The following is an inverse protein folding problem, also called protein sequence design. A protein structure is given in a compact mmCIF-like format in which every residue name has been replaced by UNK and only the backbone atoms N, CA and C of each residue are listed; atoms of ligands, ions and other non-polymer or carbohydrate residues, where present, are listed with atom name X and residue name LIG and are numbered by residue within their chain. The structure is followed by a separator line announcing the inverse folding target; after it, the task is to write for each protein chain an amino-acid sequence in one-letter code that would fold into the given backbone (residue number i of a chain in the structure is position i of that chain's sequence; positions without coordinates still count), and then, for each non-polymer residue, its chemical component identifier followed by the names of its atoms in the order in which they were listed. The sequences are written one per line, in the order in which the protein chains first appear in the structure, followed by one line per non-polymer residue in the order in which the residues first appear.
data_IF_983166551049
#
_entry.id   IF_983166551049
#
_cell.length_a   1.000
_cell.length_b   1.000
_cell.length_c   1.000
_cell.angle_alpha   90.00
_cell.angle_beta   90.00
_cell.angle_gamma   90.00
#
_symmetry.space_group_name_H-M   'P 1'
#
loop_
_entity.id
_entity.type
_entity.pdbx_description
1 polymer ?
#
# COMPACT_ATOMS: atom_id res chain seq x y z
N UNK A 1 -8.91 29.88 54.58
CA UNK A 1 -8.71 28.39 53.86
C UNK A 1 -9.50 28.15 52.55
N UNK A 2 -9.35 29.30 51.60
CA UNK A 2 -10.31 29.47 50.25
C UNK A 2 -9.54 29.33 48.80
N UNK A 3 -7.95 30.01 49.10
CA UNK A 3 -7.59 30.10 47.46
C UNK A 3 -6.54 28.43 47.27
N UNK A 4 -6.53 27.51 48.12
CA UNK A 4 -6.33 26.18 47.22
C UNK A 4 -7.07 25.41 46.67
N UNK A 5 -8.36 25.80 46.16
CA UNK A 5 -9.52 25.20 45.63
C UNK A 5 -9.42 25.44 44.00
N UNK A 6 -8.73 26.50 43.77
CA UNK A 6 -9.15 27.06 42.56
C UNK A 6 -8.07 26.32 41.71
N UNK A 7 -6.43 26.25 42.23
CA UNK A 7 -5.63 26.07 41.77
C UNK A 7 -5.79 24.41 40.74
N UNK A 8 -6.41 23.41 42.20
CA UNK A 8 -6.86 21.97 41.18
C UNK A 8 -7.68 22.03 40.20
N UNK A 9 -9.08 22.95 40.12
CA UNK A 9 -10.06 22.85 39.31
C UNK A 9 -9.28 23.74 37.84
N UNK A 10 -8.28 24.55 37.55
CA UNK A 10 -7.80 25.08 36.32
C UNK A 10 -6.95 23.74 35.69
N UNK A 11 -6.40 22.88 36.74
CA UNK A 11 -5.02 22.14 36.24
C UNK A 11 -5.77 20.82 35.55
N UNK A 12 -6.67 20.25 35.98
CA UNK A 12 -8.47 19.38 35.53
C UNK A 12 -8.65 19.60 34.47
N UNK A 13 -9.32 20.77 34.28
CA UNK A 13 -9.94 21.80 32.99
C UNK A 13 -8.94 22.18 31.43
N UNK A 14 -7.42 22.21 32.17
CA UNK A 14 -6.50 21.97 31.15
C UNK A 14 -6.18 20.63 30.63
N UNK A 15 -6.00 19.86 31.90
CA UNK A 15 -5.79 18.08 31.37
C UNK A 15 -6.96 17.75 30.64
N UNK A 16 -8.18 17.94 30.87
CA UNK A 16 -9.71 17.91 29.88
C UNK A 16 -9.50 18.11 28.74
N UNK A 17 -9.19 19.76 28.54
CA UNK A 17 -8.93 20.10 26.90
C UNK A 17 -8.16 19.82 26.07
N UNK A 18 -6.74 19.22 26.91
CA UNK A 18 -5.85 18.37 26.35
C UNK A 18 -6.10 17.27 25.71
N UNK A 19 -7.15 15.84 26.91
CA UNK A 19 -7.55 14.90 26.35
C UNK A 19 -8.32 15.18 25.09
N UNK A 20 -9.68 16.00 25.09
CA UNK A 20 -10.57 16.38 24.13
C UNK A 20 -9.86 16.74 22.73
N UNK A 21 -8.72 17.69 22.72
CA UNK A 21 -8.05 17.76 21.35
C UNK A 21 -7.73 16.66 20.93
N UNK A 22 -6.97 15.55 21.94
CA UNK A 22 -6.66 14.38 21.17
C UNK A 22 -7.26 13.45 20.59
N UNK A 23 -8.54 13.48 20.78
CA UNK A 23 -9.84 13.16 19.94
C UNK A 23 -10.25 13.12 19.09
N UNK A 24 -10.18 14.53 18.93
CA UNK A 24 -10.73 14.82 18.19
C UNK A 24 -9.79 15.12 16.49
N UNK A 25 -8.67 15.19 16.38
CA UNK A 25 -7.62 14.80 15.30
C UNK A 25 -8.46 13.55 14.95
N UNK A 26 -9.57 13.27 14.07
CA UNK A 26 -9.65 12.55 12.77
C UNK A 26 -8.20 11.77 12.12
N UNK A 27 -8.08 10.61 11.79
CA UNK A 27 -6.75 10.61 11.49
C UNK A 27 -6.16 11.57 9.99
N UNK A 28 -4.79 11.85 9.57
CA UNK A 28 -4.85 12.95 9.04
C UNK A 28 -4.99 12.72 7.10
N UNK A 29 -5.28 11.70 6.98
CA UNK A 29 -6.19 11.26 5.77
C UNK A 29 -7.71 11.71 5.68
N UNK A 30 -8.23 12.66 6.32
CA UNK A 30 -9.40 13.17 5.88
C UNK A 30 -9.72 14.37 5.43
N UNK A 31 -8.52 15.08 4.64
CA UNK A 31 -9.21 16.04 4.01
C UNK A 31 -10.09 15.91 2.50
N UNK A 32 -11.40 16.64 2.77
CA UNK A 32 -12.27 16.33 1.46
C UNK A 32 -12.26 16.48 -0.05
N UNK A 33 -10.38 17.59 0.32
CA UNK A 33 -10.56 17.75 -1.30
C UNK A 33 -9.95 16.49 -2.13
N UNK A 34 -9.55 15.83 -1.41
CA UNK A 34 -9.28 14.72 -1.93
C UNK A 34 -10.47 13.54 -2.16
N UNK A 35 -10.44 13.22 -3.13
CA UNK A 35 -11.78 12.50 -3.81
C UNK A 35 -11.36 11.02 -3.42
N UNK A 36 -11.64 10.67 -2.28
CA UNK A 36 -11.24 9.29 -1.67
C UNK A 36 -11.79 8.12 -3.00
N UNK A 37 -10.91 8.02 -4.07
CA UNK A 37 -11.10 6.58 -4.53
C UNK A 37 -10.90 5.53 -4.07
N UNK A 38 -12.30 4.68 -3.66
CA UNK A 38 -12.83 4.49 -3.46
C UNK A 38 -12.73 2.20 -4.08
N UNK A 39 -11.50 1.81 -3.80
CA UNK A 39 -11.08 0.78 -4.62
C UNK A 39 -12.12 -0.43 -4.59
N UNK A 40 -13.14 -0.40 -3.88
CA UNK A 40 -14.16 -1.39 -3.78
C UNK A 40 -15.93 -0.82 -4.34
N UNK A 41 -15.84 0.45 -4.16
CA UNK A 41 -17.08 0.67 -5.10
C UNK A 41 -16.70 1.60 -6.49
N UNK A 42 -15.64 1.64 -6.49
CA UNK A 42 -14.82 2.30 -8.18
C UNK A 42 -14.00 1.27 -8.85
N UNK A 43 -14.02 1.56 -10.23
CA UNK A 43 -13.24 0.22 -10.76
C UNK A 43 -11.85 0.98 -11.05
N UNK A 44 -10.96 -0.22 -11.16
CA UNK A 44 -9.36 0.07 -11.30
C UNK A 44 -9.02 -0.88 -13.08
N UNK A 45 -8.54 -0.24 -13.54
CA UNK A 45 -8.07 -1.07 -14.64
C UNK A 45 -7.11 -2.09 -14.34
N UNK A 46 -6.89 -3.30 -15.22
CA UNK A 46 -5.54 -4.03 -15.30
C UNK A 46 -5.55 -4.74 -16.63
N UNK A 47 -4.08 -4.49 -16.53
CA UNK A 47 -3.49 -5.34 -17.63
C UNK A 47 -2.49 -6.55 -17.41
N UNK A 48 -1.55 -6.83 -18.34
CA UNK A 48 -0.59 -8.16 -17.93
C UNK A 48 0.63 -7.31 -18.87
N UNK A 49 1.58 -7.47 -18.38
CA UNK A 49 2.89 -6.79 -19.17
C UNK A 49 3.39 -8.38 -18.46
N UNK A 50 4.16 -9.23 -19.58
CA UNK A 50 5.18 -9.87 -18.98
C UNK A 50 6.94 -9.54 -18.72
N UNK A 51 7.17 -8.10 -18.76
CA UNK A 51 8.19 -7.82 -18.95
C UNK A 51 8.38 -7.35 -17.55
N UNK A 52 9.76 -7.28 -16.34
CA UNK A 52 10.03 -6.88 -15.27
C UNK A 52 9.56 -7.94 -14.46
N UNK A 53 8.78 -9.39 -14.61
CA UNK A 53 8.67 -10.19 -13.41
C UNK A 53 9.60 -10.48 -12.50
N UNK A 54 11.13 -10.71 -13.03
CA UNK A 54 12.03 -11.54 -12.46
C UNK A 54 13.02 -10.27 -11.69
N UNK A 55 12.92 -9.34 -11.89
CA UNK A 55 13.06 -7.68 -11.68
C UNK A 55 12.88 -8.00 -9.80
N UNK A 56 11.41 -8.13 -9.91
CA UNK A 56 10.09 -7.38 -9.50
C UNK A 56 9.97 -8.96 -8.12
N UNK A 57 10.47 -10.23 -8.57
CA UNK A 57 11.00 -10.89 -7.78
C UNK A 57 11.83 -11.01 -7.09
N UNK A 58 12.98 -10.23 -7.41
CA UNK A 58 14.59 -10.22 -6.65
C UNK A 58 14.30 -9.08 -5.54
N UNK A 59 13.19 -8.15 -6.17
CA UNK A 59 12.90 -7.01 -5.25
C UNK A 59 12.36 -7.28 -4.01
N UNK A 60 11.30 -8.18 -4.43
CA UNK A 60 10.78 -9.13 -3.49
C UNK A 60 11.15 -9.64 -2.74
N UNK A 61 12.14 -10.27 -2.70
CA UNK A 61 13.22 -11.21 -1.98
C UNK A 61 14.01 -10.61 -1.14
N UNK A 62 15.00 -9.38 -1.83
CA UNK A 62 14.98 -8.70 -1.03
C UNK A 62 14.56 -7.69 0.21
N UNK A 63 13.18 -7.62 -0.29
CA UNK A 63 12.42 -6.95 0.74
C UNK A 63 11.90 -7.90 2.27
N UNK A 64 11.69 -8.91 1.52
CA UNK A 64 11.35 -10.36 2.75
C UNK A 64 12.92 -10.64 3.64
N UNK A 65 13.77 -10.72 2.96
CA UNK A 65 14.91 -10.46 3.46
C UNK A 65 15.68 -9.65 4.74
N UNK A 66 15.53 -8.49 3.72
CA UNK A 66 16.42 -6.78 4.22
C UNK A 66 15.16 -6.48 5.55
N UNK A 67 13.98 -6.36 4.97
CA UNK A 67 12.63 -5.77 6.17
C UNK A 67 11.94 -6.88 7.38
N UNK A 68 11.83 -7.75 6.51
CA UNK A 68 11.04 -8.73 7.41
C UNK A 68 11.89 -9.99 8.10
N UNK A 69 13.39 -9.84 7.97
CA UNK A 69 14.51 -10.96 8.54
C UNK A 69 13.85 -12.49 7.80
N UNK A 70 13.50 -12.82 6.78
CA UNK A 70 13.02 -13.81 6.18
C UNK A 70 14.31 -14.09 5.29
N UNK A 71 15.54 -14.87 6.23
CA UNK A 71 16.70 -15.03 5.20
C UNK A 71 16.45 -16.35 4.30
N UNK A 72 15.48 -17.47 5.56
CA UNK A 72 15.59 -18.77 4.62
C UNK A 72 14.19 -19.00 3.47
N UNK A 73 13.82 -17.54 3.51
CA UNK A 73 12.99 -17.73 2.47
C UNK A 73 13.40 -17.65 0.95
N UNK A 74 12.96 -18.35 -0.01
CA UNK A 74 13.18 -18.68 -1.40
C UNK A 74 11.95 -18.22 -2.72
N UNK A 75 12.72 -16.82 -3.47
CA UNK A 75 10.98 -16.73 -4.16
C UNK A 75 11.65 -17.29 -5.23
N UNK A 76 10.79 -18.00 -6.19
CA UNK A 76 10.95 -18.46 -7.22
C UNK A 76 8.95 -17.64 -8.01
N UNK A 77 9.95 -17.45 -9.49
CA UNK A 77 8.78 -17.02 -10.10
C UNK A 77 7.96 -18.32 -10.84
N UNK A 78 6.26 -18.41 -10.52
CA UNK A 78 5.74 -19.57 -11.47
C UNK A 78 5.67 -19.20 -13.24
N UNK A 79 5.93 -20.15 -13.29
CA UNK A 79 6.14 -20.73 -15.39
C UNK A 79 4.38 -20.15 -15.32
N UNK A 80 3.43 -20.69 -14.67
CA UNK A 80 1.80 -20.59 -15.06
C UNK A 80 1.23 -19.58 -13.98
N UNK A 81 0.56 -18.71 -14.62
CA UNK A 81 -0.56 -18.00 -13.88
C UNK A 81 -1.69 -18.52 -13.21
N UNK A 82 -1.47 -18.37 -11.85
CA UNK A 82 -2.64 -19.00 -11.09
C UNK A 82 -4.05 -18.95 -10.81
N UNK A 83 -3.97 -17.16 -11.15
CA UNK A 83 -4.96 -16.58 -11.15
C UNK A 83 -5.38 -15.78 -13.10
N UNK A 84 -6.32 -15.78 -13.63
CA UNK A 84 -6.76 -15.12 -14.64
C UNK A 84 -6.40 -13.80 -14.11
N UNK A 85 -6.44 -12.30 -14.81
CA UNK A 85 -6.34 -10.94 -14.46
C UNK A 85 -8.34 -10.43 -13.48
N UNK A 86 -9.52 -11.60 -14.39
CA UNK A 86 -10.15 -10.71 -13.64
C UNK A 86 -10.51 -11.78 -12.09
N UNK A 87 -9.44 -12.78 -12.01
CA UNK A 87 -9.89 -13.88 -11.07
C UNK A 87 -9.41 -12.81 -9.49
N UNK A 88 -8.08 -12.17 -10.24
CA UNK A 88 -6.68 -11.30 -9.24
C UNK A 88 -7.55 -10.40 -9.21
N UNK A 89 -8.47 -9.82 -9.95
CA UNK A 89 -9.28 -8.80 -9.25
C UNK A 89 -10.39 -8.88 -8.38
N UNK A 90 -10.66 -10.31 -8.64
CA UNK A 90 -11.94 -10.50 -7.74
C UNK A 90 -10.99 -11.08 -6.46
N UNK A 91 -10.26 -11.56 -5.68
CA UNK A 91 -9.22 -11.44 -5.03
C UNK A 91 -8.59 -10.56 -4.19
N UNK A 92 -8.21 -9.67 -4.65
CA UNK A 92 -8.00 -8.04 -4.28
C UNK A 92 -9.72 -7.32 -3.89
N UNK A 93 -10.51 -7.61 -4.02
CA UNK A 93 -12.00 -7.11 -3.89
C UNK A 93 -12.68 -7.87 -2.82
N UNK A 94 -12.39 -9.22 -2.77
CA UNK A 94 -13.04 -9.58 -1.73
C UNK A 94 -12.60 -9.67 -0.46
N UNK A 95 -11.30 -9.55 0.05
CA UNK A 95 -10.74 -8.96 0.97
C UNK A 95 -10.90 -7.61 1.41
N UNK A 96 -11.67 -7.11 2.20
CA UNK A 96 -12.13 -5.94 2.50
C UNK A 96 -11.04 -5.41 4.01
N UNK A 97 -10.23 -6.61 4.51
CA UNK A 97 -9.42 -6.07 5.66
C UNK A 97 -7.88 -6.83 5.26
N UNK A 98 -7.12 -6.13 5.95
CA UNK A 98 -6.02 -5.19 6.35
C UNK A 98 -4.78 -5.30 5.57
N UNK A 99 -4.12 -4.41 5.15
CA UNK A 99 -2.41 -4.63 4.69
C UNK A 99 -2.08 -5.61 4.07
N UNK A 100 -2.16 -5.76 2.78
CA UNK A 100 -1.20 -7.03 2.27
C UNK A 100 -0.51 -6.62 0.86
N UNK A 101 -0.44 -5.43 0.31
CA UNK A 101 0.32 -4.59 -0.62
C UNK A 101 1.82 -4.48 -0.14
N UNK A 102 2.57 -5.14 -0.15
CA UNK A 102 4.16 -4.95 0.34
C UNK A 102 4.67 -3.94 -1.21
N UNK A 103 5.55 -2.97 -0.50
CA UNK A 103 5.89 -1.87 -1.66
C UNK A 103 7.58 -2.40 -1.96
N UNK A 104 7.40 -2.51 -3.02
CA UNK A 104 9.04 -3.11 -3.61
C UNK A 104 9.96 -1.90 -3.95
N UNK A 105 9.22 -0.56 -4.20
CA UNK A 105 10.26 0.89 -4.86
C UNK A 105 8.78 1.09 -6.21
N UNK A 106 10.07 2.34 -6.65
CA UNK A 106 9.13 3.03 -7.55
C UNK A 106 9.69 1.76 -9.25
N UNK A 107 8.43 2.30 -10.22
CA UNK A 107 8.79 1.48 -11.17
C UNK A 107 10.14 1.61 -12.07
N UNK A 108 10.23 2.96 -12.11
CA UNK A 108 11.13 3.65 -12.58
C UNK A 108 11.85 4.38 -11.03
N UNK A 109 13.45 3.96 -10.69
CA UNK A 109 14.21 4.51 -10.33
C UNK A 109 14.48 5.86 -10.61
N UNK A 110 14.62 7.44 -9.70
CA UNK A 110 14.79 8.75 -9.93
C UNK A 110 14.21 8.96 -10.67
N UNK A 111 12.25 8.59 -11.06
CA UNK A 111 11.75 9.34 -11.99
C UNK A 111 10.42 10.06 -11.40
N UNK A 112 10.67 11.34 -10.84
CA UNK A 112 9.86 11.77 -10.00
C UNK A 112 8.23 11.90 -10.52
N UNK A 113 8.64 12.27 -12.12
CA UNK A 113 7.51 12.80 -12.71
C UNK A 113 6.25 11.77 -13.09
N UNK A 114 6.18 10.52 -12.64
CA UNK A 114 5.28 9.82 -12.66
C UNK A 114 5.06 8.85 -11.30
N UNK A 115 4.23 8.98 -10.36
CA UNK A 115 4.25 8.13 -8.74
C UNK A 115 3.77 6.69 -9.45
N UNK A 116 4.74 6.15 -9.42
CA UNK A 116 4.48 4.47 -9.71
C UNK A 116 4.46 3.77 -8.41
N UNK A 117 4.29 2.78 -8.02
CA UNK A 117 4.40 1.71 -7.39
C UNK A 117 4.54 0.46 -8.23
N UNK A 118 5.70 -0.17 -7.40
CA UNK A 118 5.73 -1.98 -7.46
C UNK A 118 5.38 -2.15 -6.56
N UNK A 119 4.60 -3.40 -6.41
CA UNK A 119 4.19 -4.09 -5.22
C UNK A 119 3.55 -5.30 -5.20
N UNK A 120 4.23 -6.18 -4.09
CA UNK A 120 3.75 -7.39 -4.06
C UNK A 120 2.53 -7.69 -2.88
N UNK A 121 1.36 -8.84 -3.58
CA UNK A 121 0.44 -8.97 -2.45
C UNK A 121 0.60 -10.55 -2.27
N UNK A 122 0.57 -11.35 -1.38
CA UNK A 122 -0.56 -12.47 -1.36
C UNK A 122 -2.00 -12.87 -1.60
N UNK A 123 -1.39 -13.92 -2.80
CA UNK A 123 -3.14 -14.49 -2.76
C UNK A 123 -3.64 -15.51 -2.35
N UNK A 124 -5.18 -15.67 -2.41
CA UNK A 124 -5.74 -16.66 -1.84
C UNK A 124 -5.50 -18.08 -2.53
N UNK A 125 -5.39 -18.19 -4.04
CA UNK A 125 -5.68 -19.14 -5.05
C UNK A 125 -4.52 -20.21 -4.40
N UNK A 126 -3.71 -19.90 -3.44
CA UNK A 126 -2.74 -21.36 -3.62
C UNK A 126 -3.01 -22.46 -2.91
N UNK A 127 -2.99 -23.37 -3.50
CA UNK A 127 -2.58 -24.69 -2.52
C UNK A 127 -1.15 -25.17 -2.57
N UNK A 128 -0.70 -23.61 -1.29
CA UNK A 128 0.45 -24.00 -0.91
C UNK A 128 0.59 -25.35 -0.22
N UNK A 129 2.15 -25.66 -0.69
CA UNK A 129 2.07 -26.66 0.37
C UNK A 129 2.76 -25.81 1.85
N UNK A 130 2.72 -26.79 3.04
CA UNK A 130 2.75 -26.28 4.41
C UNK A 130 4.19 -25.37 3.75
N UNK A 131 4.00 -24.15 4.11
CA UNK A 131 5.11 -23.56 4.18
C UNK A 131 5.58 -22.14 2.90
N UNK A 132 4.44 -22.18 1.61
CA UNK A 132 4.71 -21.89 0.36
C UNK A 132 3.27 -21.01 0.35
N UNK A 133 3.98 -19.56 0.31
CA UNK A 133 2.95 -18.07 -0.20
C UNK A 133 2.83 -17.94 -1.87
N UNK A 134 2.09 -17.81 -2.51
CA UNK A 134 2.12 -17.21 -4.10
C UNK A 134 1.61 -15.63 -3.52
N UNK A 135 2.37 -15.17 -4.30
CA UNK A 135 2.76 -13.73 -4.85
C UNK A 135 2.09 -13.26 -5.75
N UNK A 136 1.18 -12.01 -6.19
CA UNK A 136 1.05 -11.14 -7.31
C UNK A 136 1.86 -10.79 -7.39
N UNK A 137 2.68 -10.53 -8.69
CA UNK A 137 3.83 -9.05 -8.57
C UNK A 137 2.92 -7.82 -9.16
N UNK A 138 2.76 -6.60 -9.23
CA UNK A 138 2.29 -5.65 -9.59
C UNK A 138 2.75 -4.44 -9.82
N UNK A 139 2.74 -3.83 -10.55
CA UNK A 139 2.68 -2.02 -10.71
C UNK A 139 2.09 -1.44 -10.84
N UNK A 140 1.53 -0.31 -9.75
CA UNK A 140 0.98 0.51 -10.08
C UNK A 140 1.10 1.73 -10.56
N UNK A 141 -0.14 2.55 -11.34
CA UNK A 141 0.07 3.71 -11.91
C UNK A 141 -1.30 4.61 -11.71
N UNK A 142 -0.92 5.63 -11.71
CA UNK A 142 -2.24 6.79 -12.51
C UNK A 142 -2.35 7.17 -13.62
N UNK A 143 -2.72 6.98 -14.88
CA UNK A 143 -2.72 6.83 -15.95
C UNK A 143 -3.53 8.62 -15.67
N UNK A 144 -2.28 9.64 -16.45
CA UNK A 144 -3.06 11.45 -16.06
C UNK A 144 -2.59 11.52 -17.47
N UNK A 145 -2.65 11.06 -18.56
CA UNK A 145 -2.03 12.04 -19.91
C UNK A 145 -2.83 11.28 -21.10
N UNK A 146 -4.41 10.34 -20.99
CA UNK A 146 -4.86 10.17 -21.72
C UNK A 146 -6.45 11.42 -21.48
N UNK A 147 -6.81 12.33 -21.97
CA UNK A 147 -7.98 13.00 -22.23
C UNK A 147 -9.11 12.22 -22.51
N UNK A 148 -10.44 11.93 -22.11
CA UNK A 148 -10.75 12.46 -20.76
C UNK A 148 -9.53 11.88 -19.76
N UNK A 149 -8.87 12.78 -18.62
CA UNK A 149 -8.48 11.67 -17.80
C UNK A 149 -9.46 10.50 -16.86
N UNK A 150 -8.87 9.27 -17.34
CA UNK A 150 -9.40 8.41 -16.23
C UNK A 150 -9.02 8.75 -14.99
N UNK A 151 -9.29 8.64 -13.98
CA UNK A 151 -9.07 9.43 -12.55
C UNK A 151 -8.65 7.86 -11.64
N UNK A 152 -9.19 6.66 -12.76
CA UNK A 152 -9.02 5.38 -12.28
C UNK A 152 -7.57 4.93 -12.71
N UNK A 153 -7.00 4.11 -10.88
CA UNK A 153 -5.68 3.43 -11.07
C UNK A 153 -5.59 2.51 -11.89
N UNK A 154 -4.39 2.43 -12.54
CA UNK A 154 -4.07 0.94 -13.32
C UNK A 154 -3.47 -0.32 -12.45
N UNK A 155 -3.38 -1.12 -12.50
CA UNK A 155 -2.81 -1.88 -12.23
C UNK A 155 -1.76 -2.97 -13.51
N UNK A 156 -0.74 -3.02 -13.30
CA UNK A 156 -0.19 -3.74 -14.06
C UNK A 156 0.29 -5.10 -13.48
N UNK A 157 0.06 -6.50 -14.28
CA UNK A 157 0.36 -7.82 -13.27
C UNK A 157 1.45 -8.08 -14.15
N UNK A 158 2.88 -8.27 -13.59
CA UNK A 158 4.07 -8.81 -13.98
C UNK A 158 4.29 -10.26 -14.07
N UNK A 159 3.54 -10.85 -13.05
CA UNK A 159 3.23 -12.73 -12.93
C UNK A 159 2.95 -12.79 -11.46
N UNK A 160 3.55 -13.90 -11.03
CA UNK A 160 3.44 -14.71 -10.11
C UNK A 160 4.83 -14.96 -9.40
N UNK A 161 4.63 -15.39 -7.78
CA UNK A 161 6.15 -15.73 -7.10
C UNK A 161 5.48 -16.78 -6.25
N UNK A 162 6.14 -17.84 -6.13
CA UNK A 162 6.38 -18.29 -4.78
C UNK A 162 7.40 -18.15 -3.74
N UNK A 163 6.96 -17.89 -2.77
CA UNK A 163 7.47 -17.95 -1.78
C UNK A 163 7.73 -18.88 -0.55
N UNK A 164 8.57 -19.66 -0.86
CA UNK A 164 8.88 -20.88 0.59
C UNK A 164 9.29 -20.37 1.92
N UNK A 165 9.30 -20.99 3.15
CA UNK A 165 9.44 -20.29 4.23
C UNK A 165 8.88 -18.83 4.87
N UNK A 166 7.36 -19.02 4.34
CA UNK A 166 6.91 -17.85 4.25
C UNK A 166 5.08 -18.09 5.24
N UNK A 167 5.22 -18.87 6.46
CA UNK A 167 3.96 -19.52 7.29
C UNK A 167 3.25 -18.26 7.46
N UNK A 168 3.89 -17.22 8.22
CA UNK A 168 2.98 -16.18 9.04
C UNK A 168 3.67 -14.76 8.12
N UNK A 169 3.88 -14.99 7.19
CA UNK A 169 3.73 -13.20 5.99
C UNK A 169 2.89 -12.40 6.45
N UNK A 170 1.55 -13.26 6.00
CA UNK A 170 0.08 -12.29 6.24
C UNK A 170 0.10 -12.04 7.53
N UNK A 171 0.09 -12.40 8.61
CA UNK A 171 0.05 -12.26 9.49
C UNK A 171 0.99 -10.36 10.34
N UNK A 172 2.48 -10.55 9.69
CA UNK A 172 3.04 -10.17 9.88
C UNK A 172 2.67 -8.49 8.99
N UNK A 173 2.43 -9.30 7.71
CA UNK A 173 1.24 -7.54 6.96
C UNK A 173 0.33 -7.10 7.71
N UNK A 174 -0.35 -7.80 8.35
CA UNK A 174 -1.69 -7.35 8.96
C UNK A 174 -1.20 -6.52 9.95
N UNK A 175 -0.50 -6.87 10.90
CA UNK A 175 0.03 -6.14 11.94
C UNK A 175 1.38 -5.21 11.96
N UNK A 176 1.05 -4.76 10.33
CA UNK A 176 2.01 -3.73 10.25
C UNK A 176 1.51 -2.49 10.53
N UNK A 177 1.85 -1.40 11.04
CA UNK A 177 1.36 -0.16 11.70
C UNK A 177 0.85 1.07 10.45
N UNK A 178 -0.27 1.52 10.17
CA UNK A 178 -0.41 2.23 9.25
C UNK A 178 1.20 3.60 9.12
N UNK A 179 1.39 3.76 8.01
CA UNK A 179 2.42 4.54 7.63
C UNK A 179 1.93 5.95 7.65
N UNK A 180 2.09 6.78 8.38
CA UNK A 180 1.60 8.79 8.64
C UNK A 180 2.23 8.72 7.56
N UNK A 181 3.08 8.36 6.73
CA UNK A 181 4.12 9.52 6.03
C UNK A 181 3.65 9.95 4.56
N UNK A 182 3.94 10.95 4.06
CA UNK A 182 3.74 11.24 3.28
C UNK A 182 3.43 10.63 1.58
N UNK A 183 5.45 10.40 2.10
CA UNK A 183 6.16 9.32 0.65
C UNK A 183 6.56 8.11 1.50
N UNK A 184 6.16 6.67 0.50
CA UNK A 184 6.45 5.11 0.04
C UNK A 184 7.37 5.12 0.48
N UNK A 185 8.00 4.27 1.81
CA UNK A 185 9.06 3.91 1.85
C UNK A 185 9.33 2.17 1.76
N UNK A 186 10.21 1.38 1.03
CA UNK A 186 10.57 0.10 0.69
C UNK A 186 10.20 -0.72 2.11
N UNK A 187 9.65 -1.88 1.63
CA UNK A 187 9.22 -2.43 2.97
C UNK A 187 8.03 -2.44 3.68
N UNK A 188 7.11 -1.03 3.40
CA UNK A 188 5.39 -0.30 3.93
C UNK A 188 4.99 -1.41 3.01
N UNK A 189 3.78 -1.61 4.33
CA UNK A 189 2.51 -2.61 3.60
C UNK A 189 0.95 -1.86 4.00
N UNK A 190 0.45 -1.27 2.63
CA UNK A 190 -0.41 -0.72 2.48
C UNK A 190 -1.74 -1.83 2.08
N UNK A 191 -3.23 -1.42 3.12
CA UNK A 191 -4.21 -1.42 2.17
C UNK A 191 -4.30 -1.05 0.70
N UNK A 192 -5.23 -1.87 0.16
CA UNK A 192 -5.85 -1.68 -1.59
C UNK A 192 -5.86 0.42 -1.42
N UNK A 193 -6.70 0.61 -0.19
CA UNK A 193 -6.93 2.20 -0.27
C UNK A 193 -5.86 2.95 -0.09
N UNK A 194 -4.64 2.80 0.54
CA UNK A 194 -3.98 3.20 0.91
C UNK A 194 -2.96 3.52 0.16
N UNK A 195 -2.48 2.35 -0.92
CA UNK A 195 -1.88 2.49 -2.14
C UNK A 195 -2.36 3.17 -3.03
N UNK A 196 -3.61 3.11 -3.24
CA UNK A 196 -4.13 4.25 -4.40
C UNK A 196 -3.69 5.39 -3.79
N UNK A 197 -4.30 5.90 -2.66
CA UNK A 197 -4.29 7.67 -1.99
C UNK A 197 -2.80 7.88 -1.82
N UNK A 198 -1.24 7.19 -1.59
CA UNK A 198 -0.29 7.41 -1.54
C UNK A 198 0.02 7.83 -3.21
N UNK A 199 -0.50 7.01 -4.33
CA UNK A 199 0.13 7.52 -5.72
C UNK A 199 -0.88 8.71 -5.80
N UNK A 200 -1.82 9.01 -5.27
CA UNK A 200 -3.19 10.49 -6.04
C UNK A 200 -2.48 11.55 -4.79
N UNK A 201 -1.91 11.14 -3.91
CA UNK A 201 -1.17 12.55 -3.07
C UNK A 201 0.43 12.90 -3.80
N UNK A 202 1.29 11.79 -4.02
CA UNK A 202 1.87 11.63 -4.99
C UNK A 202 2.47 12.24 -6.74
N UNK A 203 1.53 12.31 -7.38
CA UNK A 203 0.61 12.61 -8.68
C UNK A 203 0.47 14.40 -8.13
N UNK A 204 -0.19 14.90 -6.78
CA UNK A 204 -0.66 16.39 -7.21
C UNK A 204 0.48 17.05 -6.66
N UNK A 205 1.99 16.32 -5.50
CA UNK A 205 2.68 16.96 -5.33
C UNK A 205 4.01 17.49 -6.40
N UNK A 206 3.64 16.46 -8.00
CA UNK A 206 4.63 16.75 -8.79
C UNK A 206 3.64 17.74 -9.43
N UNK A 207 2.35 17.56 -9.70
CA UNK A 207 1.97 18.73 -10.33
C UNK A 207 2.01 19.88 -9.42
N UNK A 208 1.62 20.13 -8.35
CA UNK A 208 2.07 21.46 -7.36
C UNK A 208 3.46 21.71 -8.00
N UNK A 209 4.14 20.96 -7.48
CA UNK A 209 5.61 21.64 -8.07
C UNK A 209 5.90 22.02 -9.55
N UNK A 210 5.50 20.97 -10.48
CA UNK A 210 5.40 21.73 -11.88
C UNK A 210 4.45 23.39 -12.15
N UNK A 211 4.16 23.82 -11.02
CA UNK A 211 3.39 24.61 -10.79
C UNK A 211 4.17 25.94 -10.63
N UNK A 212 5.22 25.91 -9.91
CA UNK A 212 6.13 27.03 -9.23
C UNK A 212 6.73 27.40 -10.24
N UNK A 213 6.70 28.41 -10.72
CA UNK A 213 7.27 29.11 -12.20
C UNK A 213 8.88 29.38 -11.62
#
# INVERSE_FOLDING_TARGET
MSRMRWASLCIVAVLLSMLLSAVNAGPPWQDPRYTRFRPFDEGFATSTIDSFGNDYADRLRRVLHGHFGLHDSTVTMLESRPLSPNQLVQDIRRDRNPRRFLYLGPVIPNAPQYPTMVVATPIAASDSERGARTFALLSVQRHSRTPPPTDRPHLFIHGYAEVKHANDIEERFRRTAPSGLASPEVGQVFSVEEMFWKLSHAYQEVLAGLKKP
#
